data_IF_980124892135
#
_entry.id   IF_980124892135
#
_cell.length_a   1.000
_cell.length_b   1.000
_cell.length_c   1.000
_cell.angle_alpha   90.00
_cell.angle_beta   90.00
_cell.angle_gamma   90.00
#
_symmetry.space_group_name_H-M   'P 1'
#
loop_
_entity.id
_entity.type
_entity.pdbx_description
1 polymer ?
#
# COMPACT_ATOMS: atom_id res chain seq x y z
N UNK A 1 19.37 -19.64 -5.65
CA UNK A 1 19.25 -18.82 -6.81
C UNK A 1 19.29 -17.29 -6.29
N UNK A 2 20.00 -16.41 -6.36
CA UNK A 2 19.91 -15.44 -6.04
C UNK A 2 19.04 -14.35 -6.96
N UNK A 3 17.63 -14.19 -5.52
CA UNK A 3 17.11 -13.02 -6.18
C UNK A 3 17.71 -11.84 -7.17
N UNK A 4 17.85 -11.68 -7.91
CA UNK A 4 19.03 -10.70 -8.54
C UNK A 4 17.95 -9.06 -8.76
N UNK A 5 16.32 -9.58 -8.81
CA UNK A 5 15.60 -7.70 -8.74
C UNK A 5 14.41 -8.19 -7.89
N UNK A 6 13.89 -7.48 -7.60
CA UNK A 6 12.69 -7.13 -6.56
C UNK A 6 11.68 -7.59 -7.53
N UNK A 7 10.81 -8.45 -6.72
CA UNK A 7 9.34 -8.67 -7.32
C UNK A 7 8.04 -8.19 -6.96
N UNK A 8 6.94 -7.28 -7.59
CA UNK A 8 5.61 -6.81 -7.33
C UNK A 8 4.80 -7.89 -8.05
N UNK A 9 4.01 -7.64 -7.08
CA UNK A 9 2.62 -8.31 -7.54
C UNK A 9 1.79 -7.16 -8.25
N UNK A 10 1.32 -7.63 -9.25
CA UNK A 10 0.13 -6.67 -10.11
C UNK A 10 -0.89 -7.66 -10.69
N UNK A 11 -2.07 -6.92 -10.65
CA UNK A 11 -3.69 -7.36 -11.67
C UNK A 11 -3.78 -6.55 -12.19
N UNK A 12 -3.92 -7.26 -13.85
CA UNK A 12 -4.55 -5.81 -14.59
C UNK A 12 -6.38 -5.87 -14.58
N UNK A 13 -6.45 -4.50 -15.05
CA UNK A 13 -7.58 -3.65 -14.98
C UNK A 13 -8.58 -4.33 -16.21
N UNK A 14 -8.81 -6.03 -16.19
CA UNK A 14 -9.89 -6.36 -17.18
C UNK A 14 -11.29 -6.08 -16.56
N UNK A 15 -11.29 -6.00 -15.53
CA UNK A 15 -12.88 -5.53 -15.15
C UNK A 15 -12.47 -4.59 -14.20
N UNK A 16 -11.76 -3.59 -14.41
CA UNK A 16 -11.67 -2.42 -13.15
C UNK A 16 -13.49 -1.79 -13.91
N UNK A 17 -13.76 -1.11 -12.41
CA UNK A 17 -14.97 -0.07 -12.74
C UNK A 17 -14.96 0.43 -11.00
N UNK A 18 -15.90 1.66 -11.35
CA UNK A 18 -16.31 2.14 -9.59
C UNK A 18 -17.54 2.10 -9.64
N UNK A 19 -17.78 0.91 -8.75
CA UNK A 19 -19.57 0.30 -8.61
C UNK A 19 -20.17 0.89 -7.43
N UNK A 20 -19.26 0.72 -6.43
CA UNK A 20 -19.56 1.51 -5.20
C UNK A 20 -18.55 2.54 -4.32
N UNK A 21 -18.92 2.81 -3.52
CA UNK A 21 -18.52 4.01 -2.66
C UNK A 21 -17.72 3.64 -1.30
N UNK A 22 -16.85 3.02 -1.09
CA UNK A 22 -15.87 2.66 0.49
C UNK A 22 -14.80 3.87 0.65
N UNK A 23 -14.87 4.61 0.09
CA UNK A 23 -13.63 5.70 0.16
C UNK A 23 -13.73 7.02 -0.71
N UNK A 24 -14.28 7.98 0.29
CA UNK A 24 -13.81 9.43 -0.07
C UNK A 24 -13.66 10.10 -1.90
N UNK A 25 -12.59 9.01 -2.14
CA UNK A 25 -12.54 9.62 -3.76
C UNK A 25 -13.48 8.47 -4.56
N UNK A 26 -14.37 8.24 -4.09
CA UNK A 26 -14.93 7.05 -5.23
C UNK A 26 -16.33 7.99 -5.52
N UNK A 27 -16.55 8.08 -4.25
CA UNK A 27 -17.79 9.32 -4.00
C UNK A 27 -18.63 10.25 -5.35
N UNK A 28 -17.87 10.40 -6.10
CA UNK A 28 -18.42 11.04 -7.85
C UNK A 28 -18.15 10.53 -8.79
N UNK A 29 -17.70 9.72 -8.53
CA UNK A 29 -16.47 8.33 -9.90
C UNK A 29 -17.49 7.40 -10.09
N UNK A 30 -18.82 7.12 -9.37
CA UNK A 30 -19.29 5.73 -9.97
C UNK A 30 -19.92 5.94 -11.32
N UNK A 31 -19.64 4.92 -12.31
CA UNK A 31 -19.79 4.53 -13.29
C UNK A 31 -18.90 5.41 -14.40
N UNK A 32 -17.87 6.45 -13.88
CA UNK A 32 -17.34 7.25 -15.28
C UNK A 32 -16.03 6.62 -15.32
N UNK A 33 -15.72 5.52 -15.28
CA UNK A 33 -14.72 4.52 -15.73
C UNK A 33 -14.54 4.84 -17.34
N UNK A 34 -13.25 4.84 -17.77
CA UNK A 34 -12.58 4.85 -19.24
C UNK A 34 -11.70 3.70 -19.08
N UNK A 35 -11.92 2.47 -19.22
CA UNK A 35 -11.51 1.06 -19.20
C UNK A 35 -10.35 1.45 -20.46
N UNK A 36 -10.33 1.42 -21.35
CA UNK A 36 -9.10 2.06 -22.25
C UNK A 36 -8.31 2.67 -22.05
N UNK A 37 -8.53 3.93 -21.46
CA UNK A 37 -8.01 4.80 -20.21
C UNK A 37 -7.00 4.09 -19.69
N UNK A 38 -7.66 3.06 -18.43
CA UNK A 38 -7.18 2.76 -17.60
C UNK A 38 -6.50 2.00 -17.85
N UNK A 39 -6.73 0.52 -18.80
CA UNK A 39 -5.82 -0.32 -19.35
C UNK A 39 -4.53 0.67 -19.48
N UNK A 40 -4.17 1.53 -20.40
CA UNK A 40 -3.60 2.13 -20.92
C UNK A 40 -2.44 2.80 -19.41
N UNK A 41 -3.54 3.16 -19.08
CA UNK A 41 -2.66 3.43 -17.86
C UNK A 41 -1.71 2.70 -16.91
N UNK A 42 -2.40 2.00 -16.81
CA UNK A 42 -1.91 0.39 -15.85
C UNK A 42 -0.73 -0.14 -16.67
N UNK A 43 -0.32 -0.15 -18.05
CA UNK A 43 0.24 -1.00 -18.56
C UNK A 43 1.50 0.04 -18.83
N UNK A 44 1.45 1.17 -18.73
CA UNK A 44 2.54 2.38 -18.68
C UNK A 44 3.21 2.08 -17.46
N UNK A 45 2.29 1.90 -16.03
CA UNK A 45 2.66 1.57 -14.81
C UNK A 45 3.58 0.57 -14.93
N UNK A 46 2.97 -0.58 -15.43
CA UNK A 46 3.80 -2.02 -15.00
C UNK A 46 4.98 -1.74 -15.99
N UNK A 47 5.03 -1.24 -17.15
CA UNK A 47 6.46 -1.31 -18.35
C UNK A 47 7.09 -0.54 -17.44
N UNK A 48 6.90 0.64 -16.86
CA UNK A 48 8.08 1.58 -15.89
C UNK A 48 8.49 0.52 -14.55
N UNK A 49 7.52 0.48 -13.91
CA UNK A 49 8.31 -0.99 -12.77
C UNK A 49 8.81 -2.12 -13.13
N UNK A 50 8.51 -2.55 -14.44
CA UNK A 50 9.66 -3.75 -15.01
C UNK A 50 11.02 -3.69 -15.84
N UNK A 51 10.94 -1.96 -15.92
CA UNK A 51 12.33 -1.72 -16.07
C UNK A 51 13.55 -2.12 -14.80
N UNK A 52 12.99 -2.10 -13.25
CA UNK A 52 13.55 -1.61 -12.54
C UNK A 52 13.18 -3.37 -11.93
N UNK A 53 12.22 -3.95 -11.71
CA UNK A 53 12.02 -4.79 -11.00
C UNK A 53 11.01 -5.93 -11.82
N UNK A 54 11.26 -7.25 -11.28
CA UNK A 54 10.01 -8.36 -12.08
C UNK A 54 8.71 -8.41 -11.63
N UNK A 55 7.83 -7.59 -12.67
CA UNK A 55 6.12 -7.65 -12.23
C UNK A 55 5.44 -9.34 -12.66
N UNK A 56 5.27 -9.68 -11.61
CA UNK A 56 4.27 -10.72 -11.50
C UNK A 56 2.97 -10.41 -11.54
N UNK A 57 2.40 -11.12 -12.92
CA UNK A 57 0.65 -10.81 -12.73
C UNK A 57 0.15 -11.81 -11.92
N UNK A 58 -1.58 -11.68 -11.22
CA UNK A 58 -2.35 -12.40 -10.76
C UNK A 58 -3.48 -11.86 -12.07
N UNK A 59 -4.47 -13.10 -12.04
CA UNK A 59 -5.19 -13.17 -13.12
C UNK A 59 -6.50 -12.01 -12.23
N UNK A 60 -7.24 -11.31 -12.96
CA UNK A 60 -8.07 -10.61 -12.45
C UNK A 60 -9.71 -11.52 -12.60
N UNK A 61 -10.83 -11.26 -11.97
CA UNK A 61 -11.83 -11.76 -11.63
C UNK A 61 -12.88 -10.83 -11.87
N UNK A 62 -14.02 -11.12 -12.48
CA UNK A 62 -15.26 -10.49 -12.69
C UNK A 62 -15.40 -10.18 -11.83
N UNK A 63 -16.71 -9.18 -11.94
CA UNK A 63 -17.27 -8.43 -10.47
C UNK A 63 -16.45 -8.14 -9.20
N UNK A 64 -15.04 -8.19 -9.53
CA UNK A 64 -14.14 -7.85 -8.16
C UNK A 64 -13.41 -6.47 -8.90
N UNK A 65 -13.30 -5.51 -9.04
CA UNK A 65 -13.36 -3.90 -9.81
C UNK A 65 -11.89 -4.11 -8.97
N UNK A 66 -11.55 -3.59 -7.67
CA UNK A 66 -10.48 -3.39 -6.62
C UNK A 66 -9.07 -4.26 -6.60
N UNK A 67 -9.53 -5.54 -7.06
CA UNK A 67 -8.26 -6.15 -7.42
C UNK A 67 -7.20 -5.78 -7.82
N UNK A 68 -7.21 -5.16 -9.12
CA UNK A 68 -5.69 -3.88 -9.82
C UNK A 68 -5.44 -3.65 -8.37
N UNK A 69 -5.58 -3.36 -7.11
CA UNK A 69 -4.87 -2.60 -5.87
C UNK A 69 -4.44 -3.68 -5.40
N UNK A 70 -3.38 -4.52 -5.74
CA UNK A 70 -2.21 -5.78 -5.16
C UNK A 70 -1.79 -5.39 -3.62
N UNK A 71 -1.57 -3.82 -3.56
CA UNK A 71 -1.27 -3.20 -2.12
C UNK A 71 -1.66 -4.30 -0.98
N UNK A 72 -3.31 -4.38 -1.07
CA UNK A 72 -4.30 -4.99 -0.09
C UNK A 72 -4.28 -6.22 -0.19
N UNK A 73 -3.49 -6.54 -0.88
CA UNK A 73 -3.79 -8.37 -0.93
C UNK A 73 -3.13 -9.18 0.31
N UNK A 74 -2.29 -8.36 0.91
CA UNK A 74 -1.68 -8.51 2.46
C UNK A 74 -0.20 -8.01 2.18
N UNK A 75 0.05 -8.30 3.47
CA UNK A 75 1.60 -7.76 3.60
C UNK A 75 2.60 -9.28 3.91
N UNK A 76 3.58 -9.10 3.31
CA UNK A 76 4.87 -10.19 3.15
C UNK A 76 6.02 -9.75 3.88
N UNK A 77 6.93 -10.47 4.29
CA UNK A 77 8.18 -10.36 4.77
C UNK A 77 9.14 -11.51 4.55
N UNK A 78 9.77 -11.91 4.05
CA UNK A 78 10.66 -12.88 3.71
C UNK A 78 9.73 -14.05 3.03
N UNK A 79 9.46 -15.27 3.56
CA UNK A 79 8.93 -16.34 2.73
C UNK A 79 7.25 -16.01 3.86
N UNK A 80 7.27 -15.50 4.61
CA UNK A 80 5.92 -15.11 5.31
C UNK A 80 4.50 -14.58 5.04
N UNK A 81 3.69 -14.40 4.67
CA UNK A 81 2.55 -13.57 4.21
C UNK A 81 1.20 -13.39 5.45
N UNK A 82 0.73 -12.32 5.42
CA UNK A 82 -0.57 -12.56 6.12
C UNK A 82 -1.35 -11.98 5.02
N UNK A 83 -2.25 -12.62 4.67
CA UNK A 83 -2.97 -11.77 3.85
C UNK A 83 -4.69 -11.01 4.68
N UNK A 84 -5.13 -10.12 3.37
CA UNK A 84 -6.28 -9.11 4.39
C UNK A 84 -7.39 -9.44 4.26
N UNK A 85 -7.76 -9.54 5.56
CA UNK A 85 -9.21 -8.74 5.75
C UNK A 85 -9.95 -7.85 5.55
N UNK A 86 -10.63 -7.84 4.90
CA UNK A 86 -10.91 -6.22 4.10
C UNK A 86 -12.23 -5.70 5.29
N UNK A 87 -12.23 -5.06 5.26
CA UNK A 87 -13.22 -4.08 6.49
C UNK A 87 -14.52 -4.18 5.92
N UNK A 88 -14.50 -2.85 4.52
CA UNK A 88 -15.26 -2.91 3.62
C UNK A 88 -15.89 -4.50 3.01
N UNK A 89 -17.46 -5.00 2.75
CA UNK A 89 -18.17 -6.16 2.47
C UNK A 89 -17.71 -6.26 0.97
N UNK A 90 -17.86 -4.90 0.12
CA UNK A 90 -17.35 -5.19 -1.51
C UNK A 90 -16.17 -6.05 -1.57
N UNK A 91 -14.97 -6.15 -0.76
CA UNK A 91 -13.83 -6.60 -1.05
C UNK A 91 -13.79 -7.29 -0.73
N UNK A 92 -14.62 -8.26 0.52
CA UNK A 92 -14.22 -9.71 1.08
C UNK A 92 -14.09 -10.82 0.05
N UNK A 93 -14.73 -10.49 -1.18
CA UNK A 93 -14.76 -11.60 -2.20
C UNK A 93 -13.03 -11.62 -2.67
N UNK A 94 -11.97 -10.88 -2.99
CA UNK A 94 -11.21 -11.04 -3.09
C UNK A 94 -10.33 -12.06 -2.07
N UNK A 95 -10.25 -11.72 -0.96
CA UNK A 95 -10.09 -12.46 -0.39
C UNK A 95 -9.17 -13.68 -0.45
N UNK A 96 -10.11 -14.83 -1.17
CA UNK A 96 -10.00 -15.72 -1.49
C UNK A 96 -9.18 -16.19 -2.32
N UNK A 97 -8.96 -15.27 -3.37
CA UNK A 97 -8.23 -15.12 -4.48
C UNK A 97 -6.52 -15.18 -3.94
N UNK A 98 -6.45 -13.79 -3.40
CA UNK A 98 -5.14 -13.43 -2.98
C UNK A 98 -4.57 -14.71 -1.47
N UNK A 99 -5.37 -15.61 -0.72
CA UNK A 99 -4.72 -16.38 -0.35
C UNK A 99 -4.72 -17.79 -0.92
N UNK A 100 -5.39 -17.93 -2.33
CA UNK A 100 -5.21 -18.74 -3.00
C UNK A 100 -3.25 -18.49 -3.63
N UNK A 101 -3.60 -17.56 -4.39
CA UNK A 101 -1.76 -17.12 -4.62
C UNK A 101 -0.77 -17.05 -3.24
N UNK A 102 -1.04 -16.66 -2.32
CA UNK A 102 -0.35 -16.80 -1.40
C UNK A 102 0.55 -17.81 -1.88
N UNK A 103 -0.56 -18.80 -0.77
CA UNK A 103 0.02 -20.40 -0.86
C UNK A 103 0.22 -21.60 -2.16
N UNK A 104 -0.18 -21.20 -3.83
CA UNK A 104 0.50 -21.56 -4.71
C UNK A 104 1.79 -20.75 -4.76
N UNK A 105 2.08 -19.47 -4.60
CA UNK A 105 3.35 -19.24 -4.72
C UNK A 105 4.50 -19.26 -3.19
N UNK A 106 4.20 -20.12 -2.16
CA UNK A 106 4.66 -20.95 -1.46
C UNK A 106 5.02 -19.92 -0.01
N UNK A 107 4.06 -19.21 0.02
CA UNK A 107 4.02 -18.36 1.53
C UNK A 107 3.74 -19.15 2.43
N UNK A 108 4.17 -19.09 3.94
CA UNK A 108 4.07 -19.32 5.29
C UNK A 108 2.85 -18.43 5.19
N UNK A 109 1.55 -18.88 5.01
CA UNK A 109 -0.02 -17.92 5.46
C UNK A 109 -0.19 -18.16 6.76
N UNK A 110 -0.19 -16.76 7.14
CA UNK A 110 -0.84 -16.67 8.73
C UNK A 110 -2.30 -16.44 8.45
N UNK A 111 -3.22 -17.45 9.22
CA UNK A 111 -4.83 -17.57 9.20
C UNK A 111 -4.97 -16.33 10.25
N UNK A 112 -4.71 -15.19 10.26
CA UNK A 112 -5.13 -14.28 10.98
C UNK A 112 -7.08 -14.47 11.29
N UNK A 113 -7.52 -14.13 12.53
CA UNK A 113 -8.91 -14.08 13.19
C UNK A 113 -9.64 -12.96 11.97
N UNK A 114 -10.51 -14.16 11.76
CA UNK A 114 -11.72 -13.35 10.57
C UNK A 114 -12.48 -12.13 11.57
N UNK A 115 -12.17 -11.96 12.95
CA UNK A 115 -12.94 -10.79 13.74
C UNK A 115 -12.02 -9.60 13.55
N UNK A 116 -10.64 -9.37 13.30
CA UNK A 116 -9.93 -8.77 13.10
C UNK A 116 -9.91 -7.80 11.16
N UNK A 117 -10.24 -6.85 11.53
CA UNK A 117 -9.48 -6.53 10.36
C UNK A 117 -8.47 -5.48 10.19
N UNK A 118 -7.86 -6.05 8.63
CA UNK A 118 -6.58 -5.88 7.98
C UNK A 118 -6.33 -5.61 6.70
N UNK A 119 -5.68 -4.64 6.25
CA UNK A 119 -5.83 -4.53 4.71
C UNK A 119 -4.68 -4.45 4.05
N UNK A 120 -3.73 -5.33 4.61
CA UNK A 120 -2.20 -5.84 3.62
C UNK A 120 -1.05 -4.56 3.67
N UNK A 121 -0.26 -4.55 2.60
CA UNK A 121 0.99 -3.76 2.38
C UNK A 121 0.26 -1.81 2.31
N UNK A 122 -1.30 -2.41 1.75
CA UNK A 122 -1.53 -0.56 1.99
C UNK A 122 -1.89 -0.12 3.28
N UNK A 123 -1.90 -1.09 4.63
CA UNK A 123 -1.90 -0.26 6.06
C UNK A 123 -0.08 -0.87 6.70
N UNK A 124 0.25 -1.66 5.98
CA UNK A 124 1.32 -1.86 6.42
C UNK A 124 2.72 -2.02 5.83
N UNK A 125 3.61 -1.23 6.31
CA UNK A 125 4.40 -0.34 5.24
C UNK A 125 6.09 -1.14 5.83
N UNK A 126 6.74 -1.60 5.19
CA UNK A 126 8.13 -2.08 5.91
C UNK A 126 8.81 -0.64 5.78
N UNK A 127 10.24 -0.44 6.64
CA UNK A 127 11.44 0.36 7.05
C UNK A 127 12.12 -0.07 6.00
N UNK A 128 12.50 0.40 4.74
CA UNK A 128 13.76 0.30 3.98
C UNK A 128 15.28 0.13 4.66
N UNK A 129 15.27 0.95 5.88
CA UNK A 129 16.49 0.80 6.59
C UNK A 129 16.79 0.22 8.05
N UNK A 130 15.47 -0.42 8.69
CA UNK A 130 15.47 -0.20 10.09
C UNK A 130 14.12 -1.81 10.04
N UNK A 131 14.61 -2.47 10.96
CA UNK A 131 13.72 -3.51 11.43
C UNK A 131 12.21 -3.73 11.53
N UNK A 132 11.73 -2.57 11.25
CA UNK A 132 10.11 -2.18 11.98
C UNK A 132 9.22 -2.06 10.68
N UNK A 133 7.87 -2.04 10.82
CA UNK A 133 6.74 -1.62 9.97
C UNK A 133 5.79 -0.65 10.81
N UNK A 134 5.70 0.01 9.62
CA UNK A 134 4.65 1.27 9.87
C UNK A 134 3.51 0.83 9.63
N UNK A 135 2.55 0.59 10.58
CA UNK A 135 1.16 0.17 10.15
C UNK A 135 0.31 1.06 10.83
N UNK A 136 -0.65 1.48 9.69
CA UNK A 136 -1.78 2.10 9.75
C UNK A 136 -3.23 1.83 10.49
N UNK A 137 -3.47 2.97 11.53
CA UNK A 137 -4.79 2.08 12.08
C UNK A 137 -5.86 3.52 12.27
N UNK A 138 -6.80 3.29 12.29
CA UNK A 138 -8.38 4.18 12.26
C UNK A 138 -9.22 4.18 11.27
N UNK A 139 -9.07 4.06 9.89
CA UNK A 139 -10.31 3.25 8.97
C UNK A 139 -10.41 2.03 8.45
N UNK A 140 -9.57 1.32 7.98
CA UNK A 140 -9.34 -0.20 7.75
C UNK A 140 -8.76 -0.94 8.16
N UNK A 141 -7.61 -0.93 9.26
CA UNK A 141 -7.13 -1.88 9.90
C UNK A 141 -7.16 -1.70 11.07
N UNK A 142 -7.71 -2.62 12.14
CA UNK A 142 -7.84 -2.82 13.43
C UNK A 142 -6.23 -2.96 14.25
N UNK A 143 -6.51 -1.95 15.44
CA UNK A 143 -5.24 -1.78 16.09
C UNK A 143 -4.54 -3.27 16.85
N UNK A 144 -6.08 -4.45 16.77
CA UNK A 144 -5.63 -6.01 17.50
C UNK A 144 -4.70 -6.67 16.35
N UNK A 145 -4.79 -6.09 15.21
CA UNK A 145 -3.65 -6.32 13.86
C UNK A 145 -2.36 -7.15 14.38
N UNK A 146 -1.88 -5.35 14.71
CA UNK A 146 -0.92 -4.87 14.82
C UNK A 146 -0.07 -5.76 16.18
N UNK A 147 -0.59 -6.37 16.84
CA UNK A 147 0.17 -7.29 17.54
C UNK A 147 0.27 -8.79 17.16
N UNK A 148 -0.78 -9.02 16.27
CA UNK A 148 -0.55 -10.60 15.78
C UNK A 148 0.37 -10.17 14.23
N UNK A 149 0.32 -9.22 13.87
CA UNK A 149 1.46 -9.05 12.74
C UNK A 149 2.93 -8.67 12.78
N UNK A 150 3.14 -8.40 14.29
CA UNK A 150 4.17 -8.47 15.14
C UNK A 150 4.90 -9.50 15.70
N UNK A 151 4.21 -10.18 16.36
CA UNK A 151 4.62 -11.74 16.83
C UNK A 151 4.92 -12.53 15.33
N UNK A 152 4.21 -12.48 14.39
CA UNK A 152 4.01 -13.34 13.42
C UNK A 152 5.28 -13.35 12.45
N UNK A 153 5.86 -11.62 12.25
CA UNK A 153 7.23 -11.59 11.33
C UNK A 153 8.06 -11.57 12.34
N UNK A 154 7.83 -10.99 13.08
CA UNK A 154 9.13 -10.90 14.55
C UNK A 154 9.88 -9.67 14.58
N UNK A 155 8.74 -8.65 13.87
CA UNK A 155 9.31 -7.17 13.76
C UNK A 155 8.82 -5.86 14.45
N UNK A 156 9.31 -5.23 15.00
CA UNK A 156 8.29 -3.77 15.82
C UNK A 156 7.65 -3.78 14.94
N UNK A 157 6.34 -3.11 15.36
CA UNK A 157 5.09 -2.59 14.99
C UNK A 157 5.05 -1.02 15.19
N UNK A 158 5.14 0.02 14.21
CA UNK A 158 4.92 1.35 14.70
C UNK A 158 3.85 1.57 14.40
N UNK A 159 2.76 1.94 15.58
CA UNK A 159 1.56 1.89 15.15
C UNK A 159 1.39 3.80 14.65
N UNK A 160 1.06 4.07 13.66
CA UNK A 160 0.10 5.44 13.05
C UNK A 160 -1.14 5.57 12.67
N UNK A 161 -1.68 6.67 13.30
CA UNK A 161 -3.28 6.75 13.74
C UNK A 161 -3.38 7.42 12.61
N UNK A 162 -4.25 7.64 11.30
CA UNK A 162 -4.91 8.14 10.66
C UNK A 162 -5.95 8.90 11.07
N UNK A 163 -6.43 10.00 10.37
CA UNK A 163 -7.21 11.11 11.01
C UNK A 163 -8.09 11.83 9.78
N UNK A 164 -7.63 11.72 8.87
CA UNK A 164 -7.97 12.13 7.72
C UNK A 164 -8.78 11.20 6.74
N UNK A 165 -9.82 10.90 6.75
CA UNK A 165 -10.76 9.46 5.89
C UNK A 165 -10.43 9.58 4.31
N UNK A 166 -9.55 11.01 3.67
CA UNK A 166 -9.31 10.98 2.14
C UNK A 166 -7.65 10.04 2.20
N UNK A 167 -7.29 9.75 3.43
CA UNK A 167 -5.96 9.37 3.54
C UNK A 167 -5.93 8.23 4.34
N UNK A 168 -7.26 7.40 3.80
CA UNK A 168 -7.81 6.06 4.55
C UNK A 168 -7.14 4.77 4.66
N UNK A 169 -5.79 4.91 3.96
CA UNK A 169 -4.97 3.87 4.48
C UNK A 169 -3.07 4.27 4.00
N UNK A 170 -2.45 3.79 5.04
CA UNK A 170 -0.96 4.72 5.51
C UNK A 170 -0.08 5.12 4.09
N UNK A 171 -0.93 4.01 3.06
CA UNK A 171 0.63 4.37 1.93
C UNK A 171 -0.09 5.33 0.72
N UNK A 172 -1.29 5.71 1.29
CA UNK A 172 -2.08 7.34 0.73
C UNK A 172 -1.23 8.28 1.24
N UNK A 173 -0.17 8.54 2.62
CA UNK A 173 -0.04 9.51 2.99
C UNK A 173 1.84 9.39 3.60
N UNK A 174 2.06 7.89 3.84
CA UNK A 174 3.48 7.53 4.22
C UNK A 174 3.97 6.93 3.15
N UNK A 175 5.33 6.76 2.67
CA UNK A 175 6.04 6.19 2.03
C UNK A 175 7.38 5.99 2.43
N UNK A 176 7.62 4.79 2.92
CA UNK A 176 9.17 4.09 3.31
C UNK A 176 10.23 4.50 2.02
N UNK A 177 11.35 5.07 2.19
CA UNK A 177 12.16 4.71 0.72
C UNK A 177 13.58 4.71 1.22
N UNK A 178 14.28 4.50 0.48
CA UNK A 178 15.35 3.87 0.31
C UNK A 178 16.48 4.59 0.88
N UNK A 179 17.55 4.33 1.64
CA UNK A 179 18.48 5.12 2.30
C UNK A 179 18.18 5.65 3.20
N UNK A 180 17.14 5.00 4.07
CA UNK A 180 16.24 5.43 5.39
C UNK A 180 15.49 6.89 4.90
N UNK A 181 15.06 7.23 3.94
CA UNK A 181 14.41 8.56 3.46
C UNK A 181 12.76 8.32 3.51
N UNK A 182 12.47 8.99 4.69
CA UNK A 182 10.49 8.90 4.45
C UNK A 182 9.83 9.80 3.98
N UNK A 183 9.29 10.22 2.86
CA UNK A 183 8.11 10.63 2.37
C UNK A 183 7.07 10.59 3.04
N UNK A 184 6.15 11.55 3.48
CA UNK A 184 4.80 11.78 4.55
C UNK A 184 4.17 12.67 4.30
N UNK A 185 2.96 12.50 4.22
CA UNK A 185 1.53 14.01 4.69
C UNK A 185 1.29 14.58 5.84
N UNK A 186 2.31 15.29 6.98
CA UNK A 186 2.10 14.99 8.31
C UNK A 186 0.31 15.38 8.79
N UNK A 187 -0.50 15.88 8.17
CA UNK A 187 -1.69 16.40 8.20
C UNK A 187 -2.56 14.95 8.63
N UNK A 188 -2.03 13.69 7.64
CA UNK A 188 -3.17 12.96 7.65
C UNK A 188 -3.07 11.99 9.28
N UNK A 189 -2.48 12.48 9.91
CA UNK A 189 -1.68 11.92 11.49
C UNK A 189 -2.17 12.55 12.29
N UNK A 190 -2.33 12.00 13.67
CA UNK A 190 -2.54 12.53 15.20
C UNK A 190 -1.52 12.95 15.91
N UNK A 191 -1.37 13.84 16.69
CA UNK A 191 -0.11 14.47 16.71
C UNK A 191 1.03 13.23 17.72
N UNK A 192 0.68 12.49 18.26
CA UNK A 192 1.78 11.42 18.63
C UNK A 192 1.98 10.31 17.42
N UNK A 193 1.41 10.31 16.54
CA UNK A 193 1.66 9.48 15.07
C UNK A 193 2.90 10.50 14.66
N UNK A 194 2.74 11.97 14.22
CA UNK A 194 3.86 12.44 13.97
C UNK A 194 4.45 12.78 14.97
N UNK A 195 4.63 12.69 15.95
CA UNK A 195 6.09 12.69 17.07
C UNK A 195 6.79 11.57 17.09
N UNK A 196 6.15 9.90 17.09
CA UNK A 196 6.76 8.95 16.82
C UNK A 196 7.57 8.87 15.54
N UNK A 197 7.04 9.42 14.43
CA UNK A 197 7.71 9.48 12.97
C UNK A 197 8.65 10.52 13.12
N UNK A 198 8.74 11.53 14.01
CA UNK A 198 10.23 12.15 14.17
C UNK A 198 10.85 11.78 15.34
N UNK A 199 10.32 11.18 15.98
CA UNK A 199 11.31 10.59 17.03
C UNK A 199 12.30 9.27 16.44
N UNK A 200 12.01 8.80 15.23
CA UNK A 200 12.70 7.60 14.72
C UNK A 200 13.56 8.26 13.00
N UNK A 201 12.69 9.03 12.43
CA UNK A 201 13.33 9.54 11.44
C UNK A 201 14.33 11.16 11.30
N UNK A 202 15.26 10.81 10.87
CA UNK A 202 16.23 12.12 11.69
C UNK A 202 15.37 13.20 10.20
N UNK A 203 15.77 14.64 11.10
CA UNK A 203 15.00 15.78 9.98
C UNK A 203 15.28 15.94 8.50
N UNK A 204 16.87 15.34 8.48
CA UNK A 204 17.22 15.94 7.09
C UNK A 204 16.64 14.32 5.98
N UNK A 205 16.48 13.43 7.00
CA UNK A 205 15.97 12.43 6.10
C UNK A 205 13.89 12.53 5.81
N UNK A 206 13.36 13.32 6.38
CA UNK A 206 12.17 13.80 6.29
C UNK A 206 12.01 14.31 4.97
N UNK A 207 11.44 13.58 3.94
CA UNK A 207 10.30 14.53 2.79
C UNK A 207 9.11 14.58 2.81
N UNK A 208 8.84 15.66 3.56
CA UNK A 208 7.18 16.12 4.11
C UNK A 208 7.01 17.09 2.80
N UNK A 209 5.18 16.15 2.55
CA UNK A 209 4.21 16.31 1.56
C UNK A 209 3.50 17.71 1.95
N UNK A 210 2.87 18.57 0.30
CA UNK A 210 2.40 19.41 1.14
C UNK A 210 1.14 19.39 0.29
N UNK A 211 -0.02 19.45 0.95
CA UNK A 211 -1.70 19.26 0.48
C UNK A 211 -2.00 19.07 -0.67
N UNK A 212 -1.51 19.88 -1.66
CA UNK A 212 -1.64 19.16 -3.75
C UNK A 212 -1.33 18.20 -3.81
N UNK A 213 -0.07 18.20 -3.44
CA UNK A 213 0.76 16.98 -4.00
C UNK A 213 0.14 15.27 -3.08
N UNK A 214 -0.22 15.88 -1.84
CA UNK A 214 -0.54 14.52 -0.88
C UNK A 214 -2.03 13.89 -2.11
N UNK A 215 -3.20 15.43 -2.09
CA UNK A 215 -4.34 15.24 -2.68
C UNK A 215 -3.94 14.51 -4.29
N UNK A 216 -2.84 14.68 -5.02
CA UNK A 216 -2.74 14.10 -5.74
C UNK A 216 -2.03 12.54 -5.58
N UNK A 217 -2.10 11.57 -4.26
CA UNK A 217 -1.57 11.02 -4.15
C UNK A 217 0.05 10.66 -4.39
N UNK A 218 0.93 11.58 -3.93
CA UNK A 218 2.07 11.52 -4.33
C UNK A 218 2.82 10.65 -3.04
N UNK A 219 2.50 10.66 -1.91
CA UNK A 219 2.94 9.33 -1.10
C UNK A 219 2.73 8.01 -1.71
N UNK A 220 1.42 7.98 -2.30
CA UNK A 220 1.83 6.56 -2.52
C UNK A 220 2.15 6.14 -4.08
N UNK A 221 3.73 5.89 -3.81
CA UNK A 221 4.70 5.48 -4.85
C UNK A 221 5.41 4.46 -4.50
N UNK A 222 6.03 3.90 -5.31
CA UNK A 222 6.67 2.91 -5.46
C UNK A 222 8.30 2.98 -5.39
N UNK A 223 8.88 2.53 -5.05
CA UNK A 223 10.52 3.01 -4.76
C UNK A 223 11.48 1.43 -4.84
N UNK A 224 12.33 1.34 -5.68
CA UNK A 224 12.98 0.29 -6.60
C UNK A 224 14.33 1.01 -5.96
N UNK A 225 15.31 0.67 -5.52
CA UNK A 225 16.50 1.55 -5.45
C UNK A 225 16.35 2.78 -4.71
N UNK A 226 17.24 3.18 -6.05
CA UNK A 226 17.09 4.96 -6.01
C UNK A 226 16.21 5.08 -7.63
N UNK A 227 15.45 4.56 -7.53
CA UNK A 227 14.06 5.12 -8.70
C UNK A 227 13.08 5.38 -7.92
N UNK A 228 11.99 6.36 -7.76
CA UNK A 228 11.25 6.97 -7.39
C UNK A 228 10.01 6.92 -8.55
N UNK A 229 9.03 6.20 -8.50
CA UNK A 229 7.62 6.04 -9.08
C UNK A 229 6.28 5.91 -8.83
N UNK A 230 5.65 7.31 -9.41
CA UNK A 230 4.53 8.36 -8.73
C UNK A 230 3.78 8.73 -9.91
N UNK A 231 2.62 9.48 -9.01
CA UNK A 231 2.19 9.85 -10.02
C UNK A 231 2.46 11.73 -10.65
N UNK A 232 2.01 12.27 -10.79
CA UNK A 232 2.36 13.91 -11.32
C UNK A 232 2.47 14.62 -10.13
N UNK A 233 3.71 15.25 -9.29
CA UNK A 233 4.26 15.86 -8.67
C UNK A 233 4.41 17.47 -8.91
N UNK A 234 4.78 17.97 -7.59
CA UNK A 234 4.63 19.76 -7.85
C UNK A 234 6.49 19.52 -8.61
N UNK A 235 7.24 20.50 -8.60
CA UNK A 235 8.71 20.93 -8.84
C UNK A 235 9.20 21.09 -7.57
N UNK A 236 8.51 21.47 -6.84
CA UNK A 236 9.06 21.73 -5.29
C UNK A 236 9.38 19.96 -4.78
N UNK A 237 8.59 19.08 -5.00
CA UNK A 237 8.74 17.68 -4.63
C UNK A 237 9.57 16.85 -5.15
N UNK A 238 9.26 17.66 -6.59
CA UNK A 238 10.39 16.36 -7.69
C UNK A 238 11.44 16.92 -7.31
N UNK A 239 11.83 18.14 -7.10
CA UNK A 239 13.65 18.59 -6.71
C UNK A 239 13.97 17.88 -5.51
N UNK A 240 13.24 17.63 -4.44
CA UNK A 240 13.59 16.70 -3.15
C UNK A 240 13.63 15.11 -3.25
N UNK A 241 13.33 14.90 -4.59
CA UNK A 241 13.13 13.17 -4.64
C UNK A 241 14.47 13.09 -5.42
#
# INVERSE_FOLDING_TARGET
MEITKERLLMCPPDYFQVDYVINPWMADNVGLVNLDLTRAQWRELRDVINEYADVVEMEPVADLPDMVFTANAGVVYGNKAIASHFTPIERRPEEVHFKKWFRENGFELFALDKKIGFEGAGDCLRDRSKPWLWTGYGFRTEVEAHEEIARFFGLEVIPIKLIDPRFYHIDTCLCPLANGFLMYYPLAFDNASRLEIETRIPADKRIVVDTPDARNFACNTVNIGDVVITTRVSKLLQDRL
#
